data_IF_713306428419
#
_entry.id   IF_713306428419
#
_cell.length_a   1.000
_cell.length_b   1.000
_cell.length_c   1.000
_cell.angle_alpha   90.00
_cell.angle_beta   90.00
_cell.angle_gamma   90.00
#
_symmetry.space_group_name_H-M   'P 1'
#
loop_
_entity.id
_entity.type
_entity.pdbx_description
1 polymer ?
#
# COMPACT_ATOMS: atom_id res chain seq x y z
N UNK A 1 18.10 -19.12 -25.28
CA UNK A 1 18.18 -18.76 -24.02
C UNK A 1 17.53 -19.43 -22.94
N UNK A 2 17.94 -20.65 -22.34
CA UNK A 2 17.44 -21.33 -21.48
C UNK A 2 16.96 -19.89 -20.24
N UNK A 3 15.52 -19.84 -20.53
CA UNK A 3 14.61 -19.41 -19.01
C UNK A 3 14.26 -20.52 -17.91
N UNK A 4 16.09 -20.60 -17.01
CA UNK A 4 15.73 -21.04 -16.03
C UNK A 4 14.54 -20.81 -14.75
N UNK A 5 13.58 -21.91 -15.10
CA UNK A 5 12.83 -21.82 -14.52
C UNK A 5 13.06 -21.52 -12.73
N UNK A 6 13.63 -20.40 -12.43
CA UNK A 6 13.98 -20.51 -11.23
C UNK A 6 12.66 -20.16 -10.08
N UNK A 7 12.76 -21.56 -9.26
CA UNK A 7 11.37 -21.20 -8.02
C UNK A 7 10.96 -20.22 -7.33
N UNK A 8 9.83 -19.50 -7.63
CA UNK A 8 9.72 -18.67 -6.78
C UNK A 8 9.67 -17.99 -5.39
N UNK A 9 10.84 -17.86 -4.99
CA UNK A 9 11.05 -17.51 -3.37
C UNK A 9 11.07 -16.08 -3.34
N UNK A 10 11.28 -15.41 -1.66
CA UNK A 10 11.54 -14.49 -1.55
C UNK A 10 12.61 -13.69 -2.05
N UNK A 11 13.29 -12.46 -2.66
CA UNK A 11 14.35 -12.06 -3.26
C UNK A 11 14.90 -10.84 -2.22
N UNK A 12 15.94 -10.24 -2.29
CA UNK A 12 15.90 -8.78 -2.53
C UNK A 12 16.79 -8.53 -3.89
N UNK A 13 17.45 -9.76 -4.30
CA UNK A 13 18.48 -9.21 -5.84
C UNK A 13 17.38 -9.82 -6.70
N UNK A 14 17.06 -9.40 -8.00
CA UNK A 14 17.07 -10.32 -9.62
C UNK A 14 17.91 -11.30 -9.46
N UNK A 15 17.91 -12.08 -10.41
CA UNK A 15 18.47 -12.81 -11.06
C UNK A 15 20.32 -12.31 -11.45
N UNK A 16 20.09 -11.24 -12.34
CA UNK A 16 21.53 -10.77 -12.54
C UNK A 16 21.85 -9.78 -11.37
N UNK A 17 21.60 -9.62 -10.15
CA UNK A 17 22.44 -9.13 -9.25
C UNK A 17 21.87 -7.39 -9.02
N UNK A 18 20.25 -6.84 -9.52
CA UNK A 18 19.91 -6.24 -9.09
C UNK A 18 19.08 -5.93 -8.09
N UNK A 19 18.73 -4.67 -7.27
CA UNK A 19 18.54 -4.94 -6.07
C UNK A 19 16.72 -4.56 -6.40
N UNK A 20 16.39 -5.47 -5.99
CA UNK A 20 14.38 -5.28 -5.85
C UNK A 20 13.85 -4.15 -4.96
N UNK A 21 14.16 -3.69 -4.44
CA UNK A 21 13.95 -2.36 -2.98
C UNK A 21 14.62 -1.25 -3.29
N UNK A 22 13.81 0.04 -3.26
CA UNK A 22 14.24 1.15 -2.45
C UNK A 22 15.40 1.30 -1.46
N UNK A 23 16.29 1.92 -2.08
CA UNK A 23 16.91 2.88 -0.74
C UNK A 23 16.53 3.72 0.00
N UNK A 24 16.53 4.16 1.09
CA UNK A 24 16.20 5.51 1.35
C UNK A 24 16.51 6.51 0.57
N UNK A 25 17.33 6.51 0.46
CA UNK A 25 17.64 8.34 -0.45
C UNK A 25 16.38 7.84 -2.03
N UNK A 26 16.32 6.54 -2.88
CA UNK A 26 15.36 6.75 -3.17
C UNK A 26 13.99 7.14 -2.91
N UNK A 27 13.85 6.59 -1.99
CA UNK A 27 12.17 6.75 -0.85
C UNK A 27 12.17 7.78 -0.66
N UNK A 28 13.24 8.95 -0.05
CA UNK A 28 13.27 10.11 0.15
C UNK A 28 12.90 10.70 -1.70
N UNK A 29 13.50 10.45 -2.61
CA UNK A 29 13.37 11.28 -3.80
C UNK A 29 11.59 11.33 -4.49
N UNK A 30 11.16 9.75 -4.22
CA UNK A 30 10.22 9.77 -4.37
C UNK A 30 8.89 10.33 -3.33
N UNK A 31 9.23 10.28 -2.47
CA UNK A 31 8.31 11.82 -1.32
C UNK A 31 8.47 12.85 -2.05
N UNK A 32 9.59 13.02 -2.60
CA UNK A 32 10.06 14.79 -3.00
C UNK A 32 9.23 14.60 -4.55
N UNK A 33 9.16 14.02 -5.12
CA UNK A 33 8.12 13.79 -6.59
C UNK A 33 6.77 14.08 -6.49
N UNK A 34 6.41 13.19 -5.18
CA UNK A 34 5.23 13.32 -4.69
C UNK A 34 4.54 14.54 -4.40
N UNK A 35 5.45 15.17 -4.10
CA UNK A 35 4.83 16.78 -3.56
C UNK A 35 4.85 17.68 -4.40
N UNK A 36 5.24 17.14 -6.09
CA UNK A 36 4.89 17.46 -6.80
C UNK A 36 3.38 17.89 -7.72
N UNK A 37 2.88 16.54 -7.23
CA UNK A 37 1.88 15.80 -7.76
C UNK A 37 0.58 17.20 -7.58
N UNK A 38 -0.78 16.19 -7.76
CA UNK A 38 -1.90 16.83 -7.28
C UNK A 38 -2.29 15.98 -6.15
N UNK A 39 -3.12 17.38 -5.29
CA UNK A 39 -3.32 16.57 -3.68
C UNK A 39 -3.55 15.41 -3.52
N UNK A 40 -4.60 14.86 -4.75
CA UNK A 40 -5.26 13.22 -4.54
C UNK A 40 -3.90 12.32 -4.90
N UNK A 41 -3.35 12.41 -5.86
CA UNK A 41 -2.33 11.64 -6.57
C UNK A 41 -0.78 11.76 -5.33
N UNK A 42 -0.62 12.79 -4.64
CA UNK A 42 0.28 13.09 -3.59
C UNK A 42 -0.45 11.89 -2.29
N UNK A 43 -1.48 12.07 -2.11
CA UNK A 43 -2.06 11.21 -0.79
C UNK A 43 -2.10 9.79 -1.21
N UNK A 44 -2.09 9.64 -2.63
CA UNK A 44 -1.91 8.09 -3.07
C UNK A 44 -0.85 7.44 -2.64
N UNK A 45 0.86 8.36 -3.40
CA UNK A 45 2.06 8.45 -3.44
C UNK A 45 2.16 7.83 -2.14
N UNK A 46 1.61 9.18 -0.58
CA UNK A 46 2.46 8.69 0.92
C UNK A 46 1.07 7.82 1.29
N UNK A 47 0.35 7.08 0.76
CA UNK A 47 -0.23 6.26 1.46
C UNK A 47 0.80 4.53 1.01
N UNK A 48 1.13 4.48 -0.29
CA UNK A 48 1.94 3.70 -0.71
C UNK A 48 3.28 3.42 0.29
N UNK A 49 3.74 5.10 0.48
CA UNK A 49 4.94 5.19 0.66
C UNK A 49 5.42 4.69 2.50
N UNK A 50 4.36 4.75 3.12
CA UNK A 50 3.91 4.92 4.90
C UNK A 50 2.88 3.86 5.31
N UNK A 51 2.84 3.28 4.27
CA UNK A 51 2.00 1.82 4.56
C UNK A 51 2.40 0.76 3.75
N UNK A 52 3.44 0.72 2.97
CA UNK A 52 3.43 -0.49 1.81
C UNK A 52 2.50 -1.37 1.55
N UNK A 53 1.47 -0.60 1.63
CA UNK A 53 0.53 -1.36 1.11
C UNK A 53 0.30 -1.46 -0.68
N UNK A 54 0.06 -2.71 -1.12
CA UNK A 54 -0.12 -2.90 -2.98
C UNK A 54 -0.86 -1.71 -3.65
N UNK A 55 -0.56 -1.38 -4.70
CA UNK A 55 -1.21 0.15 -5.28
C UNK A 55 -2.89 -0.12 -5.53
N UNK A 56 -3.38 -1.39 -5.84
CA UNK A 56 -4.82 -2.07 -5.85
C UNK A 56 -5.14 -1.61 -4.71
N UNK A 57 -4.83 -2.12 -3.62
CA UNK A 57 -5.01 -1.95 -2.30
C UNK A 57 -5.62 -0.46 -2.11
N UNK A 58 -4.54 0.46 -1.83
CA UNK A 58 -4.46 1.63 -2.22
C UNK A 58 -5.79 2.49 -2.88
N UNK A 59 -6.08 2.11 -3.94
CA UNK A 59 -6.70 2.29 -4.99
C UNK A 59 -8.47 1.69 -4.56
N UNK A 60 -8.63 0.85 -4.16
CA UNK A 60 -10.13 0.17 -3.54
C UNK A 60 -10.34 0.99 -1.99
N UNK A 61 -9.41 1.89 -1.57
CA UNK A 61 -9.38 2.12 0.15
C UNK A 61 -10.94 3.02 -0.07
N UNK A 62 -11.72 2.31 1.24
CA UNK A 62 -12.64 3.64 1.12
C UNK A 62 -12.56 4.10 2.74
N UNK A 63 -13.20 5.45 2.44
CA UNK A 63 -13.00 6.17 3.45
C UNK A 63 -13.74 5.78 5.21
N UNK A 64 -15.00 4.95 5.14
CA UNK A 64 -15.29 3.92 6.41
C UNK A 64 -13.65 3.30 6.87
N UNK A 65 -13.00 3.02 6.26
CA UNK A 65 -11.83 2.13 6.73
C UNK A 65 -10.24 3.21 6.99
N UNK A 66 -10.47 4.35 7.59
CA UNK A 66 -9.80 5.48 7.37
C UNK A 66 -9.82 5.84 8.96
N UNK A 67 -9.27 5.53 10.34
CA UNK A 67 -10.12 5.79 11.70
C UNK A 67 -8.34 6.98 11.86
N UNK A 68 -9.06 7.90 11.44
CA UNK A 68 -7.88 9.18 11.78
C UNK A 68 -7.90 9.55 13.15
N UNK A 69 -8.33 9.24 14.08
CA UNK A 69 -8.04 9.25 15.37
C UNK A 69 -7.36 8.44 16.02
N UNK A 70 -7.49 7.47 15.67
CA UNK A 70 -6.52 6.08 15.90
C UNK A 70 -5.40 6.05 15.19
N UNK A 71 -4.97 7.15 14.16
CA UNK A 71 -4.34 7.02 13.12
C UNK A 71 -3.76 5.70 12.52
N UNK A 72 -4.95 4.93 11.99
CA UNK A 72 -4.97 3.57 11.50
C UNK A 72 -5.62 3.62 9.84
N UNK A 73 -5.19 2.47 9.16
CA UNK A 73 -6.15 2.47 8.10
C UNK A 73 -5.95 0.68 7.35
N UNK A 74 -7.22 0.47 7.24
CA UNK A 74 -7.56 -0.62 7.11
C UNK A 74 -7.78 -1.07 5.82
N UNK A 75 -6.61 -1.98 5.18
CA UNK A 75 -6.85 -2.31 4.08
C UNK A 75 -7.82 -3.78 3.72
N UNK A 76 -8.46 -3.91 2.83
CA UNK A 76 -8.91 -5.18 2.73
C UNK A 76 -7.77 -5.87 1.22
N UNK A 77 -7.18 -7.08 1.97
CA UNK A 77 -5.77 -7.75 1.23
C UNK A 77 -6.90 -8.46 -0.18
N UNK A 78 -6.35 -7.81 -1.15
CA UNK A 78 -6.75 -8.40 -2.65
C UNK A 78 -6.12 -9.33 -3.06
N UNK A 79 -5.10 -9.60 -2.95
CA UNK A 79 -3.72 -10.53 -3.86
C UNK A 79 -3.60 -11.69 -2.83
N UNK A 80 -5.12 -12.53 -2.69
CA UNK A 80 -5.29 -13.65 -2.22
C UNK A 80 -6.26 -15.02 -2.93
N UNK A 81 -6.01 -16.03 -2.79
CA UNK A 81 -6.83 -17.02 -3.50
C UNK A 81 -8.04 -17.03 -2.97
N UNK A 82 -9.07 -16.86 -3.91
CA UNK A 82 -10.70 -16.67 -3.33
C UNK A 82 -11.41 -17.99 -2.99
N UNK A 83 -10.90 -19.21 -3.44
CA UNK A 83 -11.33 -20.30 -2.66
C UNK A 83 -10.12 -21.05 -1.45
N UNK A 84 -10.69 -21.92 -1.19
CA UNK A 84 -10.02 -23.07 -0.37
C UNK A 84 -9.61 -24.20 -1.43
N UNK A 85 -8.64 -25.34 -0.57
CA UNK A 85 -8.82 -27.03 -1.79
C UNK A 85 -9.89 -27.18 -1.42
N UNK A 86 -11.18 -27.15 -1.01
CA UNK A 86 -12.37 -27.78 -1.07
C UNK A 86 -13.25 -26.90 -1.70
N UNK A 87 -13.06 -25.77 -2.58
CA UNK A 87 -13.63 -24.92 -3.41
C UNK A 87 -14.51 -23.81 -2.56
N UNK A 88 -14.66 -23.92 -1.48
CA UNK A 88 -15.39 -22.87 -0.76
C UNK A 88 -14.82 -21.52 -0.43
N UNK A 89 -15.48 -20.37 -0.74
CA UNK A 89 -15.14 -19.03 -0.66
C UNK A 89 -14.56 -18.80 0.31
N UNK A 90 -13.17 -18.61 0.46
CA UNK A 90 -12.63 -17.82 1.55
C UNK A 90 -13.05 -16.63 1.98
N UNK A 91 -13.39 -15.93 3.33
CA UNK A 91 -13.31 -14.67 4.41
C UNK A 91 -12.40 -13.77 3.60
N UNK A 92 -12.99 -12.56 3.39
CA UNK A 92 -12.29 -11.77 2.93
C UNK A 92 -11.16 -11.35 4.05
N UNK A 93 -9.87 -10.88 3.45
CA UNK A 93 -8.77 -10.82 5.03
C UNK A 93 -8.91 -9.37 5.67
N UNK A 94 -8.46 -8.39 5.93
CA UNK A 94 -8.26 -7.32 6.11
C UNK A 94 -7.13 -7.17 7.01
N UNK A 95 -6.18 -6.33 7.07
CA UNK A 95 -5.33 -5.98 8.16
C UNK A 95 -4.66 -4.24 8.39
N UNK A 96 -5.19 -3.65 9.56
CA UNK A 96 -4.96 -2.58 9.88
C UNK A 96 -3.38 -2.32 10.00
N UNK A 97 -2.59 -0.68 9.26
CA UNK A 97 -1.53 -0.43 9.14
C UNK A 97 -1.25 1.12 9.95
N UNK A 98 -0.64 1.24 10.99
CA UNK A 98 -0.70 2.39 11.68
C UNK A 98 0.26 3.43 10.94
N UNK A 99 -0.28 4.92 10.90
CA UNK A 99 -0.01 6.05 10.11
C UNK A 99 0.73 6.83 10.88
N UNK A 100 1.65 7.49 10.34
CA UNK A 100 2.20 8.62 10.94
C UNK A 100 1.16 9.90 11.30
N UNK A 101 1.02 10.20 12.42
CA UNK A 101 0.07 11.53 12.85
C UNK A 101 -0.29 12.31 11.73
N UNK A 102 0.97 13.02 11.01
CA UNK A 102 0.98 13.98 9.89
C UNK A 102 0.58 13.31 8.76
N UNK A 103 0.60 12.69 8.62
CA UNK A 103 0.21 11.94 7.18
C UNK A 103 -1.51 11.66 6.75
N UNK A 104 -1.45 11.11 8.28
CA UNK A 104 -3.64 11.08 8.46
C UNK A 104 -3.76 12.16 8.45
N UNK A 105 -3.64 13.09 9.58
CA UNK A 105 -4.20 14.37 8.96
C UNK A 105 -4.06 15.04 7.75
N UNK A 106 -2.87 14.72 6.61
CA UNK A 106 -2.80 15.88 5.91
C UNK A 106 -4.08 14.78 4.83
N UNK A 107 -4.08 13.22 4.91
CA UNK A 107 -5.51 12.64 4.22
C UNK A 107 -6.67 13.37 4.57
N UNK A 108 -6.74 13.52 6.31
CA UNK A 108 -8.60 13.92 6.27
C UNK A 108 -8.14 15.55 5.91
N UNK A 109 -7.52 15.78 6.09
CA UNK A 109 -7.56 17.54 5.21
C UNK A 109 -7.96 17.80 3.54
N UNK A 110 -7.30 17.08 2.75
CA UNK A 110 -7.61 16.40 1.01
C UNK A 110 -9.09 15.95 1.21
N UNK A 111 -9.07 14.84 1.74
CA UNK A 111 -10.65 14.35 1.63
C UNK A 111 -11.66 14.62 2.80
N UNK A 112 -11.47 15.24 3.94
CA UNK A 112 -12.53 15.50 4.77
C UNK A 112 -12.78 14.17 5.19
N UNK A 113 -12.42 13.15 5.75
CA UNK A 113 -12.37 11.94 6.09
C UNK A 113 -13.74 11.85 7.18
N UNK A 114 -13.14 12.84 8.36
CA UNK A 114 -14.01 12.89 9.30
C UNK A 114 -15.36 13.31 9.30
N UNK A 115 -15.42 14.62 8.16
CA UNK A 115 -16.93 14.91 7.84
C UNK A 115 -18.13 13.73 7.40
N UNK A 116 -17.28 12.67 6.79
CA UNK A 116 -18.17 11.76 5.94
C UNK A 116 -18.56 10.68 6.95
N UNK A 117 -17.40 10.53 7.97
CA UNK A 117 -17.44 9.26 8.78
C UNK A 117 -19.25 9.59 10.23
#
# INVERSE_FOLDING_TARGET
>A
MDDDFIAPEMRLFSPKGDRLYLTANERARFLGAAHQEKPINRIFCHVLHYTGCRSSEALELDFSRIAVNDREITFRTLKKRKYDQQDRIKQQQYRAVPVPKERIEHLDLVFGVRGIQ
#
